data_IF_513122567357
#
_entry.id   IF_513122567357
#
_cell.length_a   1.000
_cell.length_b   1.000
_cell.length_c   1.000
_cell.angle_alpha   90.00
_cell.angle_beta   90.00
_cell.angle_gamma   90.00
#
_symmetry.space_group_name_H-M   'P 1'
#
loop_
_entity.id
_entity.type
_entity.pdbx_description
1 polymer ?
#
# COMPACT_ATOMS: atom_id res chain seq x y z
N UNK A 1 28.34 -52.19 40.19
CA UNK A 1 28.77 -52.19 38.73
C UNK A 1 28.02 -51.41 37.46
N UNK A 2 28.94 -50.64 36.82
CA UNK A 2 28.87 -49.23 36.55
C UNK A 2 28.10 -49.59 34.96
N UNK A 3 27.81 -48.22 34.63
CA UNK A 3 27.39 -47.41 33.36
C UNK A 3 25.85 -47.13 33.42
N UNK A 4 25.85 -45.84 32.48
CA UNK A 4 26.52 -44.96 32.17
C UNK A 4 25.17 -43.81 31.61
N UNK A 5 25.13 -42.28 31.27
CA UNK A 5 24.50 -41.07 31.08
C UNK A 5 23.31 -41.49 30.20
N UNK A 6 22.33 -40.34 29.73
CA UNK A 6 22.58 -39.27 29.19
C UNK A 6 20.98 -38.32 29.56
N UNK A 7 21.70 -37.02 29.57
CA UNK A 7 20.81 -35.51 29.24
C UNK A 7 20.01 -35.34 27.98
N UNK A 8 18.58 -35.56 27.98
CA UNK A 8 18.46 -34.27 26.80
C UNK A 8 16.79 -33.35 27.40
N UNK A 9 17.27 -32.27 27.53
CA UNK A 9 16.52 -31.29 27.81
C UNK A 9 16.03 -30.97 26.08
N UNK A 10 14.47 -30.55 25.95
CA UNK A 10 13.77 -30.10 25.13
C UNK A 10 12.72 -28.56 25.40
N UNK A 11 13.51 -27.57 25.86
CA UNK A 11 12.30 -26.29 25.54
C UNK A 11 12.28 -26.49 24.49
N UNK A 12 10.91 -26.27 24.25
CA UNK A 12 10.29 -26.38 22.81
C UNK A 12 9.91 -24.82 22.83
N UNK A 13 10.72 -23.61 22.31
CA UNK A 13 10.56 -22.37 22.35
C UNK A 13 9.50 -21.82 21.29
N UNK A 14 8.07 -21.64 21.39
CA UNK A 14 7.54 -21.86 20.41
C UNK A 14 7.40 -19.90 20.09
N UNK A 15 8.47 -19.52 18.67
CA UNK A 15 8.48 -18.22 18.71
C UNK A 15 7.38 -18.22 17.33
N UNK A 16 6.18 -17.73 18.05
CA UNK A 16 4.92 -17.11 17.33
C UNK A 16 5.18 -15.67 16.56
N UNK A 17 5.93 -16.02 15.44
CA UNK A 17 6.41 -14.76 14.64
C UNK A 17 5.14 -14.63 14.28
N UNK A 18 4.07 -13.67 15.00
CA UNK A 18 3.20 -12.97 14.32
C UNK A 18 3.06 -11.89 13.84
N UNK A 19 3.71 -11.76 12.79
CA UNK A 19 3.58 -10.67 11.41
C UNK A 19 2.03 -10.15 12.10
N UNK A 20 2.05 -9.31 12.49
CA UNK A 20 0.71 -8.21 12.33
C UNK A 20 0.89 -7.44 10.81
N UNK A 21 0.10 -8.01 10.11
CA UNK A 21 -0.71 -7.14 9.05
C UNK A 21 -0.63 -5.66 9.51
N UNK A 22 0.29 -4.87 8.46
CA UNK A 22 0.04 -3.59 8.62
C UNK A 22 -1.14 -2.93 8.26
N UNK A 23 -1.65 -2.11 8.86
CA UNK A 23 -2.80 -1.30 9.34
C UNK A 23 -2.79 0.17 8.55
N UNK A 24 -2.03 0.66 7.92
CA UNK A 24 -1.69 1.85 7.60
C UNK A 24 -0.23 2.10 6.84
N UNK A 25 -0.76 3.01 6.04
CA UNK A 25 0.63 3.07 5.41
C UNK A 25 1.95 3.46 5.92
N UNK A 26 2.04 4.13 7.25
CA UNK A 26 3.17 4.77 7.78
C UNK A 26 3.64 3.34 8.80
N UNK A 27 3.05 2.30 8.89
CA UNK A 27 3.59 0.65 9.42
C UNK A 27 4.15 0.34 8.32
N UNK A 28 4.23 0.30 7.00
CA UNK A 28 4.40 -0.26 5.71
C UNK A 28 6.00 0.51 5.54
N UNK A 29 5.76 2.28 5.77
CA UNK A 29 6.83 2.56 5.55
C UNK A 29 7.98 2.32 6.87
N UNK A 30 7.68 2.12 7.82
CA UNK A 30 8.74 1.88 9.16
C UNK A 30 9.46 0.39 8.64
N UNK A 31 8.62 -0.57 8.16
CA UNK A 31 9.08 -1.69 7.62
C UNK A 31 9.77 -1.52 6.55
N UNK A 32 10.34 -0.17 5.71
CA UNK A 32 11.23 -0.35 4.71
C UNK A 32 12.86 -1.02 4.70
N UNK A 33 12.68 -1.72 3.71
CA UNK A 33 14.72 -2.21 3.52
C UNK A 33 15.08 -0.88 3.26
N UNK A 34 16.55 -1.20 3.42
CA UNK A 34 17.45 -0.19 3.56
C UNK A 34 17.39 0.64 2.32
N UNK A 35 17.80 -0.10 1.05
CA UNK A 35 17.49 -0.20 -0.34
C UNK A 35 16.29 0.97 -0.76
N UNK A 36 15.04 1.16 -0.05
CA UNK A 36 14.56 1.85 -0.39
C UNK A 36 14.57 3.39 0.57
N UNK A 37 14.84 3.42 1.89
CA UNK A 37 14.78 4.53 2.77
C UNK A 37 15.48 5.77 2.65
N UNK A 38 16.39 5.69 1.32
CA UNK A 38 16.96 6.85 0.87
C UNK A 38 15.68 7.39 -0.47
N UNK A 39 15.02 6.37 -1.00
CA UNK A 39 13.85 7.11 -1.66
C UNK A 39 12.01 7.24 -1.48
N UNK A 40 12.41 7.13 0.11
CA UNK A 40 10.91 7.40 0.42
C UNK A 40 10.47 8.57 0.01
N UNK A 41 11.24 9.60 0.13
CA UNK A 41 10.68 10.88 -0.65
C UNK A 41 9.71 11.02 -2.28
N UNK A 42 10.91 10.25 -2.88
CA UNK A 42 10.29 9.72 -4.05
C UNK A 42 9.34 8.89 -4.15
N UNK A 43 9.05 7.65 -3.21
CA UNK A 43 7.98 6.89 -3.08
C UNK A 43 6.39 7.77 -3.17
N UNK A 44 7.01 8.97 -2.05
CA UNK A 44 5.71 9.70 -1.27
C UNK A 44 5.47 10.30 -2.18
N UNK A 45 6.44 10.96 -3.72
CA UNK A 45 5.72 12.16 -4.26
C UNK A 45 5.21 11.18 -5.47
N UNK A 46 5.37 9.58 -5.36
CA UNK A 46 4.62 9.10 -6.63
C UNK A 46 5.48 8.75 -8.10
N UNK A 47 6.98 8.46 -7.12
CA UNK A 47 7.36 8.45 -8.58
C UNK A 47 7.93 6.71 -8.56
N UNK A 48 7.90 6.51 -10.30
CA UNK A 48 8.14 5.19 -10.27
C UNK A 48 9.69 4.39 -9.51
N UNK A 49 9.80 3.67 -8.51
CA UNK A 49 10.52 3.15 -8.08
C UNK A 49 10.25 1.49 -8.36
N UNK A 50 11.07 0.76 -8.98
CA UNK A 50 11.08 -0.86 -9.06
C UNK A 50 12.24 -1.49 -8.34
N UNK A 51 11.73 -2.72 -8.46
CA UNK A 51 12.43 -4.00 -7.57
C UNK A 51 11.38 -4.52 -6.50
N UNK A 52 12.11 -6.09 -6.20
CA UNK A 52 11.22 -6.68 -5.09
C UNK A 52 10.99 -5.94 -3.87
N UNK A 53 12.10 -5.14 -2.97
CA UNK A 53 11.76 -4.36 -2.23
C UNK A 53 10.38 -3.19 -2.34
N UNK A 54 10.26 -2.66 -3.52
CA UNK A 54 9.05 -2.04 -3.79
C UNK A 54 8.19 -2.56 -3.90
N UNK A 55 8.05 -3.88 -4.64
CA UNK A 55 7.02 -4.59 -4.69
C UNK A 55 6.26 -5.34 -3.24
N UNK A 56 7.02 -5.37 -2.72
CA UNK A 56 6.54 -6.03 -1.22
C UNK A 56 6.44 -4.49 -0.40
N UNK A 57 6.74 -3.44 -0.50
CA UNK A 57 6.75 -2.24 0.05
C UNK A 57 4.68 -1.10 -0.48
N UNK A 58 4.68 -1.82 -1.83
CA UNK A 58 3.38 -1.42 -2.18
C UNK A 58 2.41 -2.31 -2.07
N UNK A 59 2.46 -3.75 -2.05
CA UNK A 59 2.01 -4.61 -1.62
C UNK A 59 1.31 -4.78 -0.09
N UNK A 60 2.43 -3.76 0.87
CA UNK A 60 2.01 -3.60 1.75
C UNK A 60 0.93 -2.47 1.99
N UNK A 61 1.07 -1.53 1.38
CA UNK A 61 0.71 0.06 1.28
C UNK A 61 -0.79 -0.31 0.38
N UNK A 62 -0.71 -0.62 -0.94
CA UNK A 62 -2.31 -0.90 -1.23
C UNK A 62 -3.20 -2.04 -0.59
N UNK A 63 -2.94 -3.22 0.07
CA UNK A 63 -3.59 -3.55 1.38
C UNK A 63 -3.42 -2.41 2.35
N UNK A 64 -3.40 -1.92 3.12
CA UNK A 64 -3.39 -1.34 4.02
C UNK A 64 -4.31 -0.22 3.45
N UNK A 65 -4.54 0.32 2.62
CA UNK A 65 -5.79 0.93 1.94
C UNK A 65 -6.60 0.67 1.33
N UNK A 66 -6.78 -0.92 1.51
CA UNK A 66 -7.71 -1.38 0.91
C UNK A 66 -7.90 -1.19 -0.59
N UNK A 67 -7.31 -1.06 -1.57
CA UNK A 67 -7.26 -0.80 -2.54
C UNK A 67 -6.85 -2.31 -3.40
N UNK A 68 -6.55 -2.82 -2.53
CA UNK A 68 -6.33 -4.59 -3.25
C UNK A 68 -6.56 -5.91 -2.48
N UNK A 69 -7.30 -6.60 -2.86
CA UNK A 69 -7.38 -7.79 -1.91
C UNK A 69 -6.30 -8.62 -1.28
N UNK A 70 -6.29 -9.80 -0.13
CA UNK A 70 -5.34 -10.52 0.20
C UNK A 70 -4.33 -11.12 -0.92
N UNK A 71 -4.90 -11.29 -2.21
CA UNK A 71 -3.83 -11.58 -3.28
C UNK A 71 -3.11 -10.10 -4.32
N UNK A 72 -3.80 -9.37 -3.83
CA UNK A 72 -2.80 -8.17 -4.65
C UNK A 72 -3.48 -7.68 -5.61
N UNK A 73 -4.75 -8.08 -5.75
CA UNK A 73 -5.63 -7.91 -7.02
C UNK A 73 -6.26 -6.40 -6.84
N UNK A 74 -6.33 -5.29 -7.30
CA UNK A 74 -6.71 -4.28 -7.56
C UNK A 74 -8.86 -4.36 -6.98
N UNK A 75 -9.31 -4.23 -6.11
CA UNK A 75 -10.30 -3.79 -5.88
C UNK A 75 -11.57 -2.35 -6.60
N UNK A 76 -12.15 -2.75 -7.55
CA UNK A 76 -12.93 -1.78 -8.00
C UNK A 76 -13.76 -0.85 -7.44
N UNK A 77 -14.63 -1.42 -6.40
CA UNK A 77 -15.74 -0.74 -5.45
C UNK A 77 -14.80 0.21 -4.85
N UNK A 78 -13.43 -0.35 -4.16
CA UNK A 78 -12.73 0.83 -3.21
C UNK A 78 -12.26 1.83 -3.81
N UNK A 79 -12.28 2.33 -5.77
CA UNK A 79 -11.37 2.95 -6.27
C UNK A 79 -12.70 4.01 -7.07
N UNK A 80 -13.66 3.17 -7.78
CA UNK A 80 -14.52 3.97 -8.84
C UNK A 80 -14.89 4.92 -8.40
N UNK A 81 -15.64 4.73 -6.85
CA UNK A 81 -17.09 5.53 -6.59
C UNK A 81 -15.66 6.75 -5.91
N UNK A 82 -14.88 6.57 -4.89
CA UNK A 82 -13.78 7.75 -4.45
C UNK A 82 -13.49 8.24 -5.59
N UNK A 83 -12.95 7.97 -6.98
CA UNK A 83 -12.76 8.40 -7.87
C UNK A 83 -13.19 9.58 -8.53
N UNK A 84 -14.55 8.80 -8.63
CA UNK A 84 -15.70 9.72 -9.26
C UNK A 84 -16.61 10.98 -8.53
N UNK A 85 -16.35 10.37 -7.13
CA UNK A 85 -16.56 11.52 -6.21
C UNK A 85 -15.45 13.24 -6.64
N UNK A 86 -13.95 12.73 -6.64
CA UNK A 86 -13.13 13.56 -7.17
C UNK A 86 -13.47 14.37 -8.63
N UNK A 87 -13.26 13.28 -9.43
CA UNK A 87 -13.38 13.73 -10.83
C UNK A 87 -14.59 12.68 -11.58
N UNK A 88 -15.75 14.13 -11.84
CA UNK A 88 -17.12 13.37 -11.81
C UNK A 88 -16.99 12.15 -13.76
N UNK A 89 -15.40 12.26 -14.00
CA UNK A 89 -15.36 11.96 -15.27
C UNK A 89 -15.60 9.68 -15.06
N UNK A 90 -16.42 9.62 -14.83
CA UNK A 90 -16.83 8.24 -14.50
C UNK A 90 -16.46 7.06 -15.32
N UNK A 91 -16.28 7.15 -16.61
CA UNK A 91 -16.27 6.75 -17.71
C UNK A 91 -15.17 6.17 -17.96
N UNK A 92 -14.36 7.46 -17.34
CA UNK A 92 -12.82 7.06 -17.63
C UNK A 92 -12.29 6.35 -16.87
N UNK A 93 -12.41 6.76 -15.56
CA UNK A 93 -12.18 5.58 -14.12
C UNK A 93 -12.70 4.05 -14.47
N UNK A 94 -13.99 4.21 -14.98
CA UNK A 94 -14.59 2.68 -14.85
C UNK A 94 -13.31 1.78 -15.80
N UNK A 95 -12.65 2.27 -17.12
CA UNK A 95 -12.08 1.71 -17.80
C UNK A 95 -10.63 1.81 -17.45
N UNK A 96 -10.06 2.50 -17.36
CA UNK A 96 -8.90 2.74 -16.49
C UNK A 96 -8.85 1.14 -15.33
N UNK A 97 -9.54 1.54 -14.42
CA UNK A 97 -9.77 0.21 -13.46
C UNK A 97 -9.40 -1.09 -14.12
N UNK A 98 -10.67 -1.00 -14.66
CA UNK A 98 -10.81 -2.47 -15.64
C UNK A 98 -9.54 -3.22 -16.34
N UNK A 99 -8.63 -1.92 -16.94
CA UNK A 99 -8.19 -2.43 -17.79
C UNK A 99 -6.03 -2.65 -16.62
N UNK A 100 -6.13 -1.91 -15.94
CA UNK A 100 -4.97 -2.33 -15.16
C UNK A 100 -5.19 -3.61 -14.11
N UNK A 101 -6.56 -3.91 -13.84
CA UNK A 101 -7.31 -5.29 -13.30
C UNK A 101 -6.83 -6.44 -14.25
N UNK A 102 -6.83 -5.98 -15.56
CA UNK A 102 -6.78 -7.16 -16.57
C UNK A 102 -5.32 -7.30 -17.12
N UNK A 103 -4.01 -6.22 -16.75
CA UNK A 103 -3.07 -5.54 -17.00
C UNK A 103 -2.60 -7.08 -16.03
N UNK A 104 -2.86 -6.97 -15.00
CA UNK A 104 -2.48 -7.36 -13.62
C UNK A 104 -2.58 -9.13 -13.06
N UNK A 105 -3.97 -9.64 -13.52
CA UNK A 105 -4.45 -10.71 -13.35
C UNK A 105 -4.00 -11.89 -13.22
N UNK A 106 -2.73 -12.23 -14.32
CA UNK A 106 -1.99 -13.31 -14.60
C UNK A 106 -0.68 -12.95 -13.57
N UNK A 107 -0.45 -12.09 -13.15
CA UNK A 107 1.26 -11.74 -12.65
C UNK A 107 0.77 -11.93 -10.84
N UNK A 108 2.23 -12.82 -10.58
CA UNK A 108 2.52 -13.34 -9.18
C UNK A 108 1.73 -12.30 -8.34
N UNK A 109 1.74 -12.67 -7.20
CA UNK A 109 1.24 -12.88 -6.19
C UNK A 109 1.73 -11.57 -5.30
N UNK A 110 2.96 -11.28 -5.58
CA UNK A 110 4.19 -10.71 -4.83
C UNK A 110 4.42 -9.38 -5.88
N UNK A 111 3.99 -9.28 -6.48
CA UNK A 111 4.14 -8.40 -7.39
C UNK A 111 2.94 -7.21 -7.90
N UNK A 112 1.47 -8.02 -8.23
CA UNK A 112 0.31 -7.83 -8.72
C UNK A 112 0.26 -6.47 -8.19
N UNK A 113 0.16 -6.27 -7.07
CA UNK A 113 -0.52 -4.96 -6.23
C UNK A 113 0.42 -3.59 -6.51
N UNK A 114 1.61 -4.42 -6.99
CA UNK A 114 2.78 -2.69 -7.33
C UNK A 114 2.81 -2.42 -8.68
N UNK A 115 2.18 -3.44 -10.20
CA UNK A 115 1.96 -3.33 -11.27
C UNK A 115 0.46 -2.61 -11.63
N UNK A 116 -0.36 -2.69 -10.55
CA UNK A 116 -1.34 -2.34 -10.30
C UNK A 116 -1.65 -0.62 -10.32
N UNK A 117 -0.91 -0.44 -8.73
CA UNK A 117 -0.97 1.04 -8.68
C UNK A 117 0.13 1.76 -9.91
N UNK A 118 1.33 1.22 -10.68
CA UNK A 118 1.91 1.78 -11.61
C UNK A 118 0.84 1.82 -12.36
N UNK A 119 0.22 0.85 -13.25
CA UNK A 119 -0.73 0.70 -14.44
C UNK A 119 -1.91 2.36 -13.90
N UNK A 120 -2.29 2.17 -12.79
CA UNK A 120 -3.51 3.82 -12.58
C UNK A 120 -2.48 4.84 -12.64
N UNK A 121 -0.99 5.21 -12.13
CA UNK A 121 -0.22 5.91 -12.08
C UNK A 121 -0.11 6.70 -13.45
N UNK A 122 -0.13 5.21 -14.45
CA UNK A 122 0.03 5.81 -15.98
C UNK A 122 -1.16 5.85 -16.31
N UNK A 123 -2.40 5.84 -15.68
CA UNK A 123 -3.55 6.00 -16.98
C UNK A 123 -4.13 7.68 -16.51
N UNK A 124 -5.30 7.67 -17.55
CA UNK A 124 -5.75 9.35 -17.43
C UNK A 124 -6.22 9.26 -16.46
N UNK A 125 -6.33 8.76 -15.20
CA UNK A 125 -7.19 8.48 -13.81
C UNK A 125 -6.16 8.51 -12.91
N UNK A 126 -4.90 9.36 -12.97
CA UNK A 126 -3.51 9.12 -12.09
C UNK A 126 -3.94 10.54 -10.78
N UNK A 127 -4.50 11.53 -11.31
CA UNK A 127 -5.03 12.48 -10.52
C UNK A 127 -6.19 12.45 -9.32
N UNK A 128 -7.19 11.62 -9.68
CA UNK A 128 -8.27 10.94 -9.65
C UNK A 128 -7.94 10.16 -8.29
N UNK A 129 -6.78 9.26 -8.71
CA UNK A 129 -6.31 7.96 -7.73
C UNK A 129 -5.50 8.44 -7.04
N UNK A 130 -4.21 9.76 -7.11
CA UNK A 130 -3.53 10.25 -6.13
C UNK A 130 -4.24 10.75 -4.99
N UNK A 131 -5.63 11.62 -5.97
CA UNK A 131 -5.98 12.35 -4.36
C UNK A 131 -6.75 11.59 -3.50
N UNK A 132 -7.67 10.11 -4.37
CA UNK A 132 -8.31 9.12 -3.40
C UNK A 132 -6.93 8.51 -2.45
N UNK A 133 -6.08 8.02 -3.28
CA UNK A 133 -4.57 7.81 -2.24
C UNK A 133 -4.83 8.86 -0.74
N UNK A 134 -4.24 9.68 -0.95
CA UNK A 134 -3.99 10.53 -0.31
C UNK A 134 -4.94 11.21 1.01
N UNK A 135 -6.60 10.90 0.67
CA UNK A 135 -7.37 11.12 1.51
C UNK A 135 -7.54 9.54 2.49
N UNK A 136 -7.41 8.89 1.55
CA UNK A 136 -7.80 7.13 1.99
C UNK A 136 -6.43 6.90 3.22
N UNK A 137 -5.31 7.29 3.10
CA UNK A 137 -4.25 7.09 4.23
C UNK A 137 -4.14 7.82 5.12
N UNK A 138 -4.80 8.93 5.21
CA UNK A 138 -5.50 10.15 6.04
C UNK A 138 -6.55 9.40 6.67
N UNK A 139 -7.16 9.29 6.25
CA UNK A 139 -8.65 8.29 6.81
C UNK A 139 -8.49 7.31 7.84
N UNK A 140 -7.45 6.58 7.07
CA UNK A 140 -7.21 4.98 7.72
C UNK A 140 -6.40 5.24 8.51
N UNK A 141 -5.52 6.08 8.41
CA UNK A 141 -4.53 6.56 10.07
C UNK A 141 -5.41 7.33 10.84
N UNK A 142 -6.84 7.14 11.22
CA UNK A 142 -7.42 8.23 11.99
C UNK A 142 -7.39 9.73 12.57
N UNK A 143 -6.98 10.55 11.15
CA UNK A 143 -6.71 11.80 11.11
C UNK A 143 -7.75 12.51 10.43
N UNK A 144 -8.68 11.58 9.28
CA UNK A 144 -9.77 12.60 9.19
C UNK A 144 -10.99 11.48 9.28
N UNK A 145 -12.36 11.68 9.45
CA UNK A 145 -13.64 10.84 9.52
C UNK A 145 -13.67 9.82 8.13
N UNK A 146 -14.37 9.27 7.98
CA UNK A 146 -14.52 8.61 7.14
C UNK A 146 -15.25 8.79 6.07
N UNK A 147 -16.14 10.02 6.40
CA UNK A 147 -17.08 10.97 5.26
C UNK A 147 -16.36 12.10 5.11
N UNK A 148 -15.18 12.26 5.08
CA UNK A 148 -14.42 13.19 4.89
C UNK A 148 -13.93 13.18 3.01
N UNK A 149 -14.35 14.43 2.42
CA UNK A 149 -14.42 14.32 1.09
C UNK A 149 -12.75 15.11 0.79
N UNK A 150 -11.94 14.58 -0.29
CA UNK A 150 -10.96 15.76 -0.85
C UNK A 150 -11.27 17.20 -1.32
N UNK A 151 -10.19 17.67 -0.36
CA UNK A 151 -10.01 19.13 -0.60
C UNK A 151 -9.13 19.95 -0.16
N UNK A 152 -8.34 21.13 -0.06
CA UNK A 152 -7.16 21.85 0.31
C UNK A 152 -6.89 21.51 1.49
N UNK A 153 -7.82 21.30 2.68
CA UNK A 153 -7.20 20.61 3.57
C UNK A 153 -6.19 19.05 3.83
N UNK A 154 -6.87 18.25 2.94
CA UNK A 154 -6.56 17.37 2.73
C UNK A 154 -4.89 17.28 1.84
N UNK A 155 -4.44 17.87 1.42
CA UNK A 155 -3.41 18.26 0.30
C UNK A 155 -2.63 19.34 1.68
N UNK A 156 -2.73 19.92 2.57
CA UNK A 156 -1.93 20.65 2.93
C UNK A 156 -1.65 19.48 4.30
N UNK A 157 -2.52 18.81 4.63
CA UNK A 157 -1.99 17.42 5.71
C UNK A 157 -1.38 16.55 4.99
N UNK A 158 -1.39 16.49 4.06
CA UNK A 158 -0.34 15.38 3.40
C UNK A 158 1.01 15.88 2.69
N UNK A 159 1.15 17.18 2.28
CA UNK A 159 2.14 18.15 3.00
C UNK A 159 2.82 17.89 3.90
N UNK A 160 2.55 18.59 4.76
CA UNK A 160 2.82 18.28 6.21
C UNK A 160 3.42 16.97 6.78
N UNK A 161 3.00 15.57 6.68
CA UNK A 161 3.89 14.44 6.22
C UNK A 161 4.37 14.52 5.81
N UNK A 162 4.45 14.61 4.28
CA UNK A 162 5.76 14.34 3.31
C UNK A 162 6.70 15.46 3.69
N UNK A 163 6.54 16.65 4.22
CA UNK A 163 7.74 17.84 4.68
C UNK A 163 9.20 16.77 5.96
N UNK A 164 8.46 16.01 6.73
CA UNK A 164 8.74 15.20 7.66
C UNK A 164 9.44 14.15 7.39
N UNK A 165 9.59 13.56 5.78
CA UNK A 165 9.74 12.35 5.23
C UNK A 165 11.10 12.75 4.35
N UNK A 166 10.61 14.09 3.17
CA UNK A 166 11.46 14.39 2.18
C UNK A 166 12.38 15.72 3.34
N UNK A 167 13.48 15.18 3.41
CA UNK A 167 14.52 16.06 4.01
C UNK A 167 15.31 16.35 2.87
#
# INVERSE_FOLDING_TARGET
MSKQLILVACLTLRVICIVQAAKTVKQCEKQLPASLKSKLCDIRQYKNVDGPDMDKHMDCVMKALEFVDATGRGDFQKLYKPMTAVDADSRKHNVNIETCQGKTWRLERTVKAHEFYKCLLQSSSADAFKKVFDLTELVKAGKLPSTETYSAKVEKMIKKIDAKVCK
#
